data_IF_388571993415
#
_entry.id   IF_388571993415
#
_cell.length_a   1.000
_cell.length_b   1.000
_cell.length_c   1.000
_cell.angle_alpha   90.00
_cell.angle_beta   90.00
_cell.angle_gamma   90.00
#
_symmetry.space_group_name_H-M   'P 1'
#
loop_
_entity.id
_entity.type
_entity.pdbx_description
1 polymer ?
#
# COMPACT_ATOMS: atom_id res chain seq x y z
N UNK A 1 -11.68 -0.72 13.19
CA UNK A 1 -10.41 0.28 12.85
C UNK A 1 -9.13 -0.83 11.80
N UNK A 2 -9.55 -0.41 10.48
CA UNK A 2 -7.99 -0.47 10.15
C UNK A 2 -8.23 0.74 9.17
N UNK A 3 -9.19 1.62 9.08
CA UNK A 3 -9.48 2.51 7.50
C UNK A 3 -7.81 2.37 7.30
N UNK A 4 -6.29 2.52 7.80
CA UNK A 4 -5.28 3.13 7.14
C UNK A 4 -4.53 1.73 5.87
N UNK A 5 -5.57 0.76 6.39
CA UNK A 5 -4.44 -0.20 5.39
C UNK A 5 -5.01 -0.51 4.28
N UNK A 6 -6.81 0.16 4.03
CA UNK A 6 -7.69 0.22 3.03
C UNK A 6 -7.21 1.41 2.19
N UNK A 7 -6.94 2.27 3.00
CA UNK A 7 -6.65 3.73 2.10
C UNK A 7 -4.86 3.75 1.60
N UNK A 8 -3.76 3.04 2.35
CA UNK A 8 -3.10 2.79 1.52
C UNK A 8 -3.45 1.93 0.09
N UNK A 9 -3.77 0.54 0.76
CA UNK A 9 -4.19 -0.09 -0.78
C UNK A 9 -4.69 -0.06 -2.16
N UNK A 10 -5.90 1.26 -1.60
CA UNK A 10 -6.76 2.18 -2.57
C UNK A 10 -5.78 2.82 -2.94
N UNK A 11 -4.63 3.87 -2.64
CA UNK A 11 -3.95 4.83 -3.47
C UNK A 11 -2.88 4.22 -3.95
N UNK A 12 -2.63 2.90 -3.96
CA UNK A 12 -1.46 1.71 -4.58
C UNK A 12 -3.04 1.40 -5.83
N UNK A 13 -3.64 1.07 -5.71
CA UNK A 13 -4.63 0.91 -7.08
C UNK A 13 -4.97 1.95 -7.89
N UNK A 14 -5.11 3.23 -7.12
CA UNK A 14 -5.17 4.46 -8.01
C UNK A 14 -3.72 4.68 -8.87
N UNK A 15 -2.88 4.55 -8.31
CA UNK A 15 -1.27 4.69 -8.91
C UNK A 15 -0.99 4.05 -9.93
N UNK A 16 -1.68 2.72 -9.78
CA UNK A 16 -1.32 1.22 -11.20
C UNK A 16 -2.58 1.84 -12.21
N UNK A 17 -3.40 2.03 -12.03
CA UNK A 17 -4.77 2.22 -12.74
C UNK A 17 -4.02 3.94 -13.62
N UNK A 18 -2.94 4.89 -12.96
CA UNK A 18 -3.10 6.07 -13.59
C UNK A 18 -1.31 5.88 -14.08
N UNK A 19 -0.80 4.41 -14.31
CA UNK A 19 0.81 4.51 -14.80
C UNK A 19 1.76 5.08 -13.77
N UNK A 20 1.69 5.83 -12.57
CA UNK A 20 2.22 5.75 -11.30
C UNK A 20 2.66 5.15 -10.40
N UNK A 21 2.91 3.87 -10.82
CA UNK A 21 3.05 2.67 -10.04
C UNK A 21 4.76 2.36 -8.79
N UNK A 22 5.33 3.91 -8.66
CA UNK A 22 6.72 3.85 -7.93
C UNK A 22 6.44 4.49 -6.73
N UNK A 23 6.59 3.89 -6.03
CA UNK A 23 7.05 4.12 -4.43
C UNK A 23 8.25 4.40 -3.86
N UNK A 24 9.00 5.30 -3.78
CA UNK A 24 10.53 4.80 -3.36
C UNK A 24 10.30 4.52 -1.67
N UNK A 25 11.25 3.54 -1.42
CA UNK A 25 11.50 3.31 0.21
C UNK A 25 11.75 4.23 1.11
N UNK A 26 12.40 5.18 0.35
CA UNK A 26 13.12 6.04 1.21
C UNK A 26 12.20 7.22 1.66
N UNK A 27 10.89 7.10 0.85
CA UNK A 27 9.62 8.47 0.92
C UNK A 27 8.91 7.61 1.93
N UNK A 28 9.11 6.42 2.84
CA UNK A 28 8.00 6.23 3.78
C UNK A 28 7.55 6.64 4.92
N UNK A 29 8.48 7.70 5.08
CA UNK A 29 7.91 8.36 6.54
C UNK A 29 7.60 9.32 5.93
N UNK A 30 7.56 10.47 4.41
CA UNK A 30 6.49 11.33 4.19
C UNK A 30 5.15 10.64 3.56
N UNK A 31 5.11 9.09 3.29
CA UNK A 31 4.15 8.91 2.60
C UNK A 31 3.52 8.58 4.41
N UNK A 32 3.82 8.04 4.96
CA UNK A 32 3.10 8.22 6.64
C UNK A 32 2.66 9.49 6.66
N UNK A 33 3.29 10.70 6.64
CA UNK A 33 2.61 11.88 7.03
C UNK A 33 1.56 11.94 6.53
N UNK A 34 1.32 11.99 5.07
CA UNK A 34 0.16 11.89 4.07
C UNK A 34 -0.86 11.15 4.20
N UNK A 35 -0.76 10.04 4.95
CA UNK A 35 -1.81 8.69 5.96
C UNK A 35 -2.04 9.67 7.44
N UNK A 36 -1.49 10.65 7.34
CA UNK A 36 -1.88 11.26 9.16
C UNK A 36 -1.09 10.25 10.09
N UNK A 37 -0.05 9.19 9.90
CA UNK A 37 0.01 7.87 10.52
C UNK A 37 1.73 8.16 10.86
N UNK A 38 2.27 7.58 11.91
CA UNK A 38 3.22 7.39 12.07
C UNK A 38 4.46 6.23 10.86
N UNK A 39 5.44 6.60 10.91
CA UNK A 39 6.42 6.07 10.33
C UNK A 39 6.25 4.40 10.33
N UNK A 40 6.11 3.90 11.40
CA UNK A 40 6.15 1.98 12.10
C UNK A 40 5.16 1.78 12.10
N UNK A 41 3.61 2.36 11.78
CA UNK A 41 2.64 1.93 11.62
C UNK A 41 2.41 2.06 9.80
N UNK A 42 2.63 3.05 9.06
CA UNK A 42 2.44 2.80 7.63
C UNK A 42 3.52 1.94 7.44
N UNK A 43 5.31 1.35 7.71
CA UNK A 43 5.89 0.12 7.00
C UNK A 43 4.96 -0.96 7.90
N UNK A 44 4.18 -1.51 8.94
CA UNK A 44 3.17 -2.47 9.39
C UNK A 44 2.72 -2.58 8.58
N UNK A 45 1.71 -1.87 7.91
CA UNK A 45 0.83 -2.24 6.95
C UNK A 45 1.60 -2.79 5.40
N UNK A 46 3.00 -1.44 5.08
CA UNK A 46 3.34 -2.12 3.49
C UNK A 46 4.07 -3.77 3.88
N UNK A 47 4.36 -4.20 4.84
CA UNK A 47 4.91 -5.54 5.40
C UNK A 47 4.01 -6.36 5.40
N UNK A 48 2.62 -6.35 5.35
CA UNK A 48 1.49 -7.03 5.14
C UNK A 48 1.34 -7.18 4.09
N UNK A 49 1.16 -6.37 3.59
CA UNK A 49 0.61 -6.41 1.81
C UNK A 49 1.94 -7.29 1.02
N UNK A 50 3.29 -6.83 1.51
CA UNK A 50 4.21 -7.57 0.91
C UNK A 50 3.93 -9.39 1.51
N UNK A 51 3.80 -9.61 2.52
CA UNK A 51 3.32 -11.11 3.45
C UNK A 51 2.43 -11.35 2.09
N UNK A 52 1.14 -10.72 2.15
CA UNK A 52 0.48 -11.34 1.54
C UNK A 52 0.47 -11.19 -0.05
N UNK A 53 1.83 -10.63 -0.78
CA UNK A 53 2.19 -10.84 -2.11
C UNK A 53 0.69 -9.99 -3.16
N UNK A 54 0.45 -8.99 -2.62
CA UNK A 54 -0.01 -7.92 -3.14
C UNK A 54 0.74 -6.76 -3.67
N UNK A 55 1.87 -6.55 -3.41
CA UNK A 55 2.91 -5.48 -3.36
C UNK A 55 4.54 -6.25 -3.00
N UNK A 56 5.26 -5.93 -3.58
CA UNK A 56 6.67 -6.12 -3.40
C UNK A 56 8.00 -4.94 -4.07
N UNK A 57 8.63 -5.29 -3.14
CA UNK A 57 10.06 -4.39 -2.87
C UNK A 57 10.94 -4.96 -4.18
N UNK A 58 10.60 -4.06 -5.22
CA UNK A 58 12.03 -3.95 -6.14
C UNK A 58 13.26 -2.80 -6.11
N UNK A 59 14.06 -3.53 -5.61
CA UNK A 59 14.83 -2.56 -4.91
C UNK A 59 14.58 -1.13 -3.94
N UNK A 60 14.82 -0.30 -4.58
CA UNK A 60 14.23 0.87 -3.36
C UNK A 60 12.89 1.26 -3.82
N UNK A 61 12.22 0.62 -4.85
CA UNK A 61 10.54 1.32 -5.04
C UNK A 61 10.05 -0.10 -4.49
N UNK A 62 8.72 0.56 -4.36
CA UNK A 62 7.80 -0.82 -4.31
C UNK A 62 6.50 -0.64 -5.03
N UNK A 63 6.06 -1.64 -5.73
CA UNK A 63 5.30 -1.58 -6.64
C UNK A 63 4.20 -2.71 -6.58
N UNK A 64 2.80 -2.76 -7.04
CA UNK A 64 1.54 -3.50 -7.19
C UNK A 64 2.08 -4.92 -7.89
N UNK A 65 2.14 -6.19 -7.09
CA UNK A 65 2.65 -7.46 -7.84
C UNK A 65 1.69 -7.61 -8.34
N UNK A 66 0.44 -8.05 -7.69
CA UNK A 66 -0.70 -8.81 -7.80
C UNK A 66 -2.17 -7.65 -8.19
N UNK A 67 -2.60 -7.42 -8.86
CA UNK A 67 -3.78 -6.42 -8.99
C UNK A 67 -5.22 -6.91 -8.42
N UNK A 68 -4.82 -8.54 -8.84
CA UNK A 68 -6.64 -9.47 -8.34
C UNK A 68 -6.30 -9.82 -6.93
N UNK A 69 -5.27 -9.91 -6.52
CA UNK A 69 -5.59 -9.84 -5.17
C UNK A 69 -5.41 -8.07 -4.45
N UNK A 70 -4.82 -7.47 -4.82
CA UNK A 70 -4.86 -6.10 -4.08
C UNK A 70 -6.35 -5.50 -3.85
N UNK A 71 -7.35 -5.80 -5.63
CA UNK A 71 -8.49 -5.57 -5.51
C UNK A 71 -9.32 -6.38 -4.67
N UNK A 72 -9.20 -7.57 -3.98
CA UNK A 72 -10.04 -8.95 -2.63
C UNK A 72 -9.17 -8.09 -1.74
N UNK A 73 -8.04 -7.68 -1.64
CA UNK A 73 -8.01 -6.92 -0.34
C UNK A 73 -9.15 -5.99 0.12
N UNK A 74 -9.09 -4.80 -0.99
CA UNK A 74 -9.64 -3.42 -0.97
C UNK A 74 -11.16 -3.78 -0.59
N UNK A 75 -11.80 -4.51 -1.66
CA UNK A 75 -12.98 -5.42 -1.18
C UNK A 75 -13.31 -6.01 0.20
N UNK A 76 -12.75 -6.43 0.50
CA UNK A 76 -12.35 -7.40 2.05
C UNK A 76 -12.38 -6.09 2.68
N UNK A 77 -12.29 -5.19 2.76
CA UNK A 77 -12.23 -4.04 4.04
C UNK A 77 -13.11 -2.92 3.64
N UNK A 78 -14.03 -2.94 2.80
CA UNK A 78 -15.22 -2.17 2.09
C UNK A 78 -16.04 -2.21 2.85
N UNK A 79 -16.23 -3.20 3.40
CA UNK A 79 -17.62 -4.01 4.01
C UNK A 79 -17.77 -4.09 5.64
N UNK A 80 -16.56 -3.74 6.11
CA UNK A 80 -16.65 -4.19 7.52
C UNK A 80 -16.18 -3.09 8.39
#
# INVERSE_FOLDING_TARGET
>A
MYPLAYDIAKDFLERHTGDNTLIQFEQVALEAERFSCSERVYRRVITQLIDLKIIEKNGRNITVKDIDKLLRFIHSHEKK
#
